data_IF_322566719279
#
_entry.id   IF_322566719279
#
_cell.length_a   1.000
_cell.length_b   1.000
_cell.length_c   1.000
_cell.angle_alpha   90.00
_cell.angle_beta   90.00
_cell.angle_gamma   90.00
#
_symmetry.space_group_name_H-M   'P 1'
#
loop_
_entity.id
_entity.type
_entity.pdbx_description
1 polymer ?
#
# COMPACT_ATOMS: atom_id res chain seq x y z
N UNK A 1 -5.25 -18.06 7.58
CA UNK A 1 -6.20 -17.10 6.91
C UNK A 1 -5.51 -15.71 6.25
N UNK A 2 -5.36 -15.50 5.15
CA UNK A 2 -5.08 -14.65 4.66
C UNK A 2 -5.52 -13.39 4.31
N UNK A 3 -4.67 -12.13 4.65
CA UNK A 3 -5.51 -10.88 4.67
C UNK A 3 -4.67 -10.14 3.79
N UNK A 4 -5.28 -9.42 2.76
CA UNK A 4 -5.18 -8.26 1.89
C UNK A 4 -4.90 -6.72 2.53
N UNK A 5 -4.14 -6.36 3.35
CA UNK A 5 -4.10 -4.83 3.82
C UNK A 5 -3.71 -4.06 2.94
N UNK A 6 -4.52 -2.75 3.22
CA UNK A 6 -4.59 -1.26 2.68
C UNK A 6 -4.63 -0.71 3.41
N UNK A 7 -3.79 0.58 3.21
CA UNK A 7 -3.39 1.73 4.42
C UNK A 7 -3.28 3.23 3.21
N UNK A 8 -4.03 3.75 3.25
CA UNK A 8 -3.94 4.85 2.38
C UNK A 8 -5.14 6.46 3.25
N UNK A 9 -4.38 6.66 4.72
CA UNK A 9 -5.15 7.52 5.07
C UNK A 9 -4.64 8.65 4.63
N UNK A 10 -3.23 8.92 4.54
CA UNK A 10 -2.58 10.38 4.42
C UNK A 10 -1.66 10.31 3.33
N UNK A 11 -0.76 9.88 3.31
CA UNK A 11 0.66 10.40 2.35
C UNK A 11 1.61 9.00 2.16
N UNK A 12 0.75 8.16 2.84
CA UNK A 12 1.74 6.30 2.14
C UNK A 12 0.40 5.87 1.66
N UNK A 13 1.03 4.79 0.81
CA UNK A 13 -0.01 3.94 0.28
C UNK A 13 0.65 2.60 0.64
N UNK A 14 0.41 1.79 1.37
CA UNK A 14 1.43 0.96 1.80
C UNK A 14 0.11 -0.48 1.54
N UNK A 15 0.31 -1.65 1.12
CA UNK A 15 0.00 -3.32 1.10
C UNK A 15 0.73 -4.24 1.69
N UNK A 16 -0.06 -4.99 2.81
CA UNK A 16 0.54 -5.79 3.14
C UNK A 16 -0.24 -7.15 2.80
N UNK A 17 0.49 -8.35 3.59
CA UNK A 17 0.04 -9.71 3.25
C UNK A 17 -0.13 -10.32 4.77
N UNK A 18 -0.85 -10.28 5.10
CA UNK A 18 -0.69 -11.38 6.66
C UNK A 18 -1.90 -12.28 6.77
N UNK A 19 -1.05 -13.28 7.46
CA UNK A 19 -1.42 -14.68 8.05
C UNK A 19 -1.99 -14.68 9.29
N UNK A 20 -3.19 -15.26 9.30
CA UNK A 20 -4.15 -14.93 10.24
C UNK A 20 -4.22 -13.74 12.00
N UNK A 21 -3.97 -12.32 10.42
CA UNK A 21 -3.99 -10.99 11.59
C UNK A 21 -3.00 -11.14 12.63
N UNK A 22 -2.09 -11.62 12.41
CA UNK A 22 -0.79 -11.48 13.11
C UNK A 22 0.69 -11.58 12.41
N UNK A 23 0.65 -12.28 11.51
CA UNK A 23 2.23 -12.10 10.65
C UNK A 23 1.84 -11.93 9.24
N UNK A 24 2.93 -10.77 9.15
CA UNK A 24 3.22 -10.24 8.10
C UNK A 24 3.96 -10.94 7.10
N UNK A 25 3.39 -11.23 5.94
CA UNK A 25 3.96 -12.31 5.23
C UNK A 25 4.97 -11.26 4.17
N UNK A 26 4.11 -10.14 3.87
CA UNK A 26 4.79 -9.30 2.65
C UNK A 26 4.26 -7.56 3.48
N UNK A 27 5.09 -6.37 2.76
CA UNK A 27 4.66 -4.95 3.47
C UNK A 27 5.69 -4.27 2.68
N UNK A 28 4.63 -3.58 1.89
CA UNK A 28 5.25 -2.33 0.78
C UNK A 28 4.73 -1.13 0.86
N UNK A 29 5.67 -0.55 1.24
CA UNK A 29 5.38 0.80 1.39
C UNK A 29 5.81 2.24 0.13
N UNK A 30 4.64 3.11 -0.02
CA UNK A 30 5.17 3.78 -0.95
C UNK A 30 4.57 5.44 -0.81
N UNK A 31 5.72 6.34 -0.36
CA UNK A 31 5.62 7.41 0.13
C UNK A 31 5.67 8.54 -0.42
N UNK A 32 4.59 9.57 -0.65
CA UNK A 32 4.70 10.83 -1.78
C UNK A 32 6.00 11.53 -1.50
N UNK A 33 6.65 12.22 -2.80
CA UNK A 33 7.09 13.08 -2.31
C UNK A 33 6.58 14.53 -3.01
N UNK A 34 5.27 14.48 -3.65
CA UNK A 34 4.57 15.81 -3.99
C UNK A 34 4.41 16.57 -3.74
N UNK A 35 4.47 16.72 -2.05
CA UNK A 35 3.83 17.58 -0.99
C UNK A 35 5.34 18.09 -0.24
N UNK A 36 6.50 18.05 -0.44
CA UNK A 36 8.00 18.51 0.39
C UNK A 36 8.08 20.06 -0.15
N UNK A 37 7.23 20.65 -1.43
CA UNK A 37 7.12 21.85 -1.87
C UNK A 37 6.14 22.86 -1.38
N UNK A 38 5.35 21.60 -1.20
CA UNK A 38 3.95 22.30 -0.36
C UNK A 38 3.73 22.97 0.79
N UNK A 39 4.82 22.39 2.11
CA UNK A 39 4.32 22.99 3.13
C UNK A 39 3.84 21.98 4.02
N UNK A 40 3.18 21.04 3.56
CA UNK A 40 1.95 20.30 4.00
C UNK A 40 1.16 19.50 2.96
N UNK A 41 0.55 18.58 3.55
CA UNK A 41 0.02 17.19 2.36
C UNK A 41 -1.46 18.16 2.17
N UNK A 42 -1.32 18.09 0.82
CA UNK A 42 -2.70 19.02 -0.21
C UNK A 42 -3.49 17.35 -0.78
N UNK A 43 -4.98 17.50 -0.06
CA UNK A 43 -5.44 16.00 0.28
C UNK A 43 -5.79 15.32 -1.21
N UNK A 44 -5.91 16.04 -2.05
CA UNK A 44 -6.47 16.02 -4.15
C UNK A 44 -5.20 15.52 -4.39
N UNK A 45 -3.85 15.72 -4.16
CA UNK A 45 -3.12 15.18 -4.29
C UNK A 45 -2.54 13.58 -3.99
N UNK A 46 -2.89 13.74 -2.57
CA UNK A 46 -2.60 12.56 -1.92
C UNK A 46 -3.54 11.75 -2.28
N UNK A 47 -4.83 11.63 -3.00
CA UNK A 47 -5.77 10.96 -3.10
C UNK A 47 -5.37 10.07 -4.67
N UNK A 48 -4.98 11.33 -5.69
CA UNK A 48 -4.11 11.00 -6.82
C UNK A 48 -3.08 10.03 -6.84
N UNK A 49 -2.18 10.30 -5.98
CA UNK A 49 -1.33 9.64 -5.35
C UNK A 49 -1.19 8.17 -5.20
N UNK A 50 -1.95 7.93 -4.40
CA UNK A 50 -2.82 6.62 -3.55
C UNK A 50 -3.14 5.79 -5.00
N UNK A 51 -4.04 6.58 -6.07
CA UNK A 51 -4.58 5.66 -7.19
C UNK A 51 -3.21 5.48 -8.21
N UNK A 52 -2.18 6.32 -8.17
CA UNK A 52 -0.93 5.88 -9.11
C UNK A 52 -0.24 4.67 -8.43
N UNK A 53 -0.20 4.82 -7.58
CA UNK A 53 0.30 3.74 -6.53
C UNK A 53 -0.13 1.95 -6.44
N UNK A 54 -1.36 2.37 -5.96
CA UNK A 54 -2.44 1.38 -5.60
C UNK A 54 -2.00 -0.27 -5.83
N UNK A 55 -2.53 -0.35 -7.72
CA UNK A 55 -2.24 -1.58 -8.68
C UNK A 55 -0.92 -2.22 -8.21
N UNK A 56 0.30 -0.84 -8.74
CA UNK A 56 1.71 -1.64 -8.50
C UNK A 56 2.26 -2.50 -6.93
N UNK A 57 2.06 -1.56 -6.14
CA UNK A 57 2.60 -2.15 -4.69
C UNK A 57 1.27 -3.25 -4.29
N UNK A 58 -0.15 -3.73 -5.16
CA UNK A 58 -0.66 -4.65 -4.47
C UNK A 58 0.01 -5.98 -5.43
N UNK A 59 0.62 -5.52 -6.76
CA UNK A 59 1.04 -6.73 -7.14
C UNK A 59 2.77 -7.26 -6.39
N UNK A 60 2.98 -5.93 -6.13
CA UNK A 60 4.64 -5.99 -5.37
C UNK A 60 4.64 -7.35 -4.11
N UNK A 61 3.21 -6.95 -3.18
CA UNK A 61 2.93 -7.48 -2.04
C UNK A 61 2.27 -8.57 -2.17
N UNK A 62 1.83 -9.07 -3.08
CA UNK A 62 1.29 -10.16 -3.60
C UNK A 62 2.66 -11.98 -4.15
N UNK A 63 3.75 -10.80 -4.91
CA UNK A 63 4.84 -11.09 -5.12
C UNK A 63 5.71 -11.10 -4.53
N UNK A 64 5.63 -11.14 -2.94
CA UNK A 64 7.11 -10.78 -2.17
C UNK A 64 6.28 -12.07 -1.47
N UNK A 65 5.19 -12.03 -1.02
CA UNK A 65 4.60 -12.92 -0.46
C UNK A 65 3.99 -14.64 -0.86
N UNK A 66 4.53 -14.52 -2.18
CA UNK A 66 4.81 -15.60 -3.25
C UNK A 66 3.42 -16.54 -3.13
N UNK A 67 2.01 -15.26 -3.27
CA UNK A 67 0.48 -16.23 -3.10
C UNK A 67 -0.09 -15.23 -4.68
N UNK A 68 -1.02 -15.86 -5.19
CA UNK A 68 -2.32 -15.31 -5.83
C UNK A 68 -3.25 -14.57 -5.48
N UNK A 69 -3.72 -13.63 -5.86
CA UNK A 69 -4.63 -12.63 -5.20
C UNK A 69 -6.06 -13.46 -5.24
N UNK A 70 -6.46 -14.90 -5.30
CA UNK A 70 -7.24 -15.47 -5.13
C UNK A 70 -7.20 -16.38 -3.87
N UNK A 71 -5.94 -15.97 -3.48
CA UNK A 71 -5.27 -16.64 -1.81
C UNK A 71 -5.21 -15.96 -1.21
N UNK A 72 -5.44 -14.94 -0.90
CA UNK A 72 -5.94 -13.59 0.24
C UNK A 72 -7.18 -12.99 0.11
#
# INVERSE_FOLDING_TARGET
MRILAIETSCDETAVAVVDDGRHIVSNIVASQLAHQDTGGIVPEVAAREHLRALDGITQQALNEAGVELRAV
#
